data_IF_845608520524
#
_entry.id   IF_845608520524
#
_cell.length_a   1.000
_cell.length_b   1.000
_cell.length_c   1.000
_cell.angle_alpha   90.00
_cell.angle_beta   90.00
_cell.angle_gamma   90.00
#
_symmetry.space_group_name_H-M   'P 1'
#
loop_
_entity.id
_entity.type
_entity.pdbx_description
1 polymer ?
#
# COMPACT_ATOMS: atom_id res chain seq x y z
N UNK A 1 -1.83 -41.46 5.72
CA UNK A 1 -1.81 -40.15 4.95
C UNK A 1 -1.90 -39.29 6.55
N UNK A 2 -1.45 -38.49 6.16
CA UNK A 2 -1.37 -36.88 7.39
C UNK A 2 -2.74 -36.22 6.79
N UNK A 3 -3.15 -36.55 7.20
CA UNK A 3 -4.57 -35.36 7.12
C UNK A 3 -3.62 -34.49 8.42
N UNK A 4 -2.93 -33.23 8.22
CA UNK A 4 -3.08 -32.09 8.79
C UNK A 4 -4.08 -31.13 8.84
N UNK A 5 -4.23 -31.20 10.02
CA UNK A 5 -5.52 -29.91 10.43
C UNK A 5 -4.88 -28.80 9.22
N UNK A 6 -6.42 -28.43 8.54
CA UNK A 6 -6.58 -27.80 7.81
C UNK A 6 -5.87 -26.26 8.01
N UNK A 7 -6.06 -25.62 9.20
CA UNK A 7 -5.08 -24.20 9.44
C UNK A 7 -3.44 -24.28 9.15
N UNK A 8 -2.75 -25.72 9.02
CA UNK A 8 -1.51 -25.76 9.11
C UNK A 8 -0.96 -25.06 7.46
N UNK A 9 -2.24 -25.64 6.56
CA UNK A 9 -1.87 -24.79 4.99
C UNK A 9 -2.29 -23.42 5.17
N UNK A 10 -3.05 -23.08 5.88
CA UNK A 10 -3.20 -20.95 6.31
C UNK A 10 -1.56 -20.76 6.46
N UNK A 11 -1.38 -21.32 7.67
CA UNK A 11 -0.03 -20.81 8.32
C UNK A 11 0.93 -21.10 7.43
N UNK A 12 1.39 -22.08 6.75
CA UNK A 12 2.47 -22.49 6.00
C UNK A 12 2.45 -21.92 4.27
N UNK A 13 1.11 -21.63 3.64
CA UNK A 13 1.03 -21.43 2.22
C UNK A 13 0.57 -20.24 2.23
N UNK A 14 -0.48 -20.09 2.98
CA UNK A 14 -1.42 -18.79 2.40
C UNK A 14 -0.78 -17.68 3.36
N UNK A 15 -0.51 -17.49 4.31
CA UNK A 15 0.29 -16.46 4.68
C UNK A 15 1.55 -15.89 4.31
N UNK A 16 2.57 -16.79 4.14
CA UNK A 16 4.10 -16.23 3.36
C UNK A 16 3.17 -16.08 2.01
N UNK A 17 2.35 -16.49 1.44
CA UNK A 17 2.08 -16.50 -0.22
C UNK A 17 1.19 -14.78 0.03
N UNK A 18 0.37 -14.62 0.59
CA UNK A 18 -0.39 -13.09 1.27
C UNK A 18 0.60 -12.06 1.32
N UNK A 19 1.91 -12.54 2.43
CA UNK A 19 2.69 -11.56 2.34
C UNK A 19 3.70 -11.15 1.17
N UNK A 20 3.92 -12.07 0.40
CA UNK A 20 4.50 -12.44 -0.65
C UNK A 20 3.80 -11.32 -1.99
N UNK A 21 2.59 -11.61 -2.09
CA UNK A 21 1.75 -10.76 -2.94
C UNK A 21 1.29 -9.33 -2.40
N UNK A 22 1.54 -8.94 -1.48
CA UNK A 22 1.64 -7.53 -0.48
C UNK A 22 2.59 -6.54 -0.86
N UNK A 23 3.79 -7.63 -0.50
CA UNK A 23 5.05 -7.27 -1.00
C UNK A 23 5.06 -6.86 -2.46
N UNK A 24 5.00 -7.69 -3.14
CA UNK A 24 4.70 -7.08 -4.62
C UNK A 24 4.15 -5.99 -5.28
N UNK A 25 2.89 -6.12 -4.39
CA UNK A 25 2.29 -4.66 -4.92
C UNK A 25 2.56 -3.36 -4.23
N UNK A 26 3.26 -3.72 -3.12
CA UNK A 26 3.72 -2.57 -2.62
C UNK A 26 4.46 -1.22 -3.92
N UNK A 27 5.03 -1.33 -4.09
CA UNK A 27 5.83 -0.34 -4.56
C UNK A 27 4.77 0.21 -6.01
N UNK A 28 4.00 -0.96 -6.86
CA UNK A 28 2.89 -0.07 -7.32
C UNK A 28 1.60 0.62 -6.35
N UNK A 29 1.09 0.09 -5.17
CA UNK A 29 0.27 0.94 -4.47
C UNK A 29 1.12 2.12 -4.04
N UNK A 30 2.10 2.08 -3.94
CA UNK A 30 2.66 3.43 -3.69
C UNK A 30 2.55 4.47 -4.51
N UNK A 31 3.12 4.19 -5.40
CA UNK A 31 3.60 4.74 -6.94
C UNK A 31 2.09 5.30 -7.76
N UNK A 32 0.77 4.35 -7.02
CA UNK A 32 -0.35 5.27 -7.89
C UNK A 32 -0.92 6.14 -6.49
N UNK A 33 -0.57 6.20 -5.24
CA UNK A 33 -0.74 7.04 -4.04
C UNK A 33 -0.26 8.02 -4.42
N UNK A 34 1.20 8.23 -4.75
CA UNK A 34 1.98 9.22 -5.05
C UNK A 34 1.62 9.69 -6.15
N UNK A 35 1.08 9.55 -7.09
CA UNK A 35 1.04 10.29 -8.58
C UNK A 35 -0.31 10.98 -8.25
N UNK A 36 -1.36 10.62 -7.20
CA UNK A 36 -2.29 11.22 -7.20
C UNK A 36 -2.53 12.56 -6.07
N UNK A 37 -1.25 12.12 -5.19
CA UNK A 37 -0.88 13.12 -4.01
C UNK A 37 -0.88 14.64 -4.13
N UNK A 38 -1.34 15.23 -3.65
CA UNK A 38 -1.14 17.10 -4.12
C UNK A 38 0.07 17.05 -3.00
N UNK A 39 0.74 18.45 -3.41
CA UNK A 39 2.10 19.23 -3.19
C UNK A 39 2.14 19.16 -1.35
N UNK A 40 0.50 19.66 -1.09
CA UNK A 40 0.37 19.85 0.41
C UNK A 40 0.27 18.64 1.14
N UNK A 41 -0.09 17.61 0.51
CA UNK A 41 -0.08 16.44 1.38
C UNK A 41 1.21 15.91 1.41
N UNK A 42 2.08 16.13 0.35
CA UNK A 42 3.45 15.62 0.31
C UNK A 42 4.46 16.29 0.87
N UNK A 43 4.42 17.68 1.18
CA UNK A 43 5.06 18.32 2.18
C UNK A 43 4.84 18.65 3.20
N UNK A 44 3.53 17.54 3.93
CA UNK A 44 3.40 17.94 5.43
C UNK A 44 4.10 17.02 6.59
N UNK A 45 4.82 17.69 7.14
CA UNK A 45 5.64 17.27 8.07
C UNK A 45 5.30 15.76 8.83
N UNK A 46 6.13 15.28 9.33
CA UNK A 46 5.94 13.65 9.89
C UNK A 46 5.04 14.00 11.26
N UNK A 47 5.04 15.16 12.20
CA UNK A 47 4.55 15.44 13.30
C UNK A 47 3.17 16.08 13.40
N UNK A 48 2.85 16.29 12.11
CA UNK A 48 1.50 16.56 11.57
C UNK A 48 0.08 15.45 12.26
N UNK A 49 -0.60 16.19 13.06
CA UNK A 49 -1.93 15.15 13.37
C UNK A 49 -2.54 15.08 11.82
N UNK A 50 -2.15 15.43 10.48
CA UNK A 50 -3.06 15.22 9.35
C UNK A 50 -1.55 14.54 8.15
N UNK A 51 -0.90 13.98 8.84
CA UNK A 51 -0.12 13.03 8.62
C UNK A 51 -0.10 11.46 8.09
N UNK A 52 -0.32 11.76 6.69
CA UNK A 52 -1.21 10.37 6.16
C UNK A 52 0.14 9.25 5.29
N UNK A 53 0.82 8.62 5.50
CA UNK A 53 2.21 8.16 5.03
C UNK A 53 1.88 7.49 3.95
N UNK A 54 0.77 6.61 4.31
CA UNK A 54 0.31 5.31 3.03
C UNK A 54 -1.29 5.88 2.44
N UNK A 55 -2.04 6.82 2.31
CA UNK A 55 -3.08 7.06 2.24
C UNK A 55 -3.41 9.12 1.61
N UNK A 56 -3.67 9.57 0.27
CA UNK A 56 -4.03 10.10 0.25
C UNK A 56 -5.56 10.80 0.73
N UNK A 57 -5.62 12.17 1.07
CA UNK A 57 -6.93 12.80 1.31
C UNK A 57 -7.99 13.99 0.70
N UNK A 58 -6.98 13.94 -0.32
CA UNK A 58 -7.62 15.00 -1.50
C UNK A 58 -7.14 14.33 -2.51
N UNK A 59 -6.95 13.33 -3.70
CA UNK A 59 -6.45 13.13 -5.02
C UNK A 59 -6.61 14.64 -5.78
N UNK A 60 -5.63 14.57 -6.54
CA UNK A 60 -5.11 15.55 -7.55
C UNK A 60 -4.86 14.73 -8.96
N UNK A 61 -4.96 15.27 -10.26
CA UNK A 61 -4.26 14.78 -11.57
C UNK A 61 -3.71 15.91 -12.16
N UNK A 62 -2.89 16.87 -11.13
CA UNK A 62 -2.45 17.90 -11.26
C UNK A 62 -0.70 17.28 -12.40
N UNK A 63 -0.21 16.72 -11.62
CA UNK A 63 1.37 15.93 -12.05
C UNK A 63 0.80 15.21 -13.45
N UNK A 64 -0.79 14.41 -13.70
CA UNK A 64 -0.52 13.98 -15.22
C UNK A 64 -1.60 14.84 -16.15
N UNK A 65 -2.25 16.01 -15.72
CA UNK A 65 -3.09 17.08 -16.62
C UNK A 65 -1.95 17.76 -17.66
N UNK A 66 -0.30 17.89 -17.85
CA UNK A 66 0.78 18.45 -18.54
C UNK A 66 1.18 17.40 -19.44
N UNK A 67 0.97 16.19 -19.38
CA UNK A 67 1.14 14.83 -20.16
C UNK A 67 1.02 15.09 -21.78
#
# INVERSE_FOLDING_TARGET
>A
MIEGARWKKWVWFYLPLGAFILGLLFPFYWMAVTTLRPDIELYRPWNSPLYKPFWTSQPTLDHVKNL
#
